data_IF_956966474995
#
_entry.id   IF_956966474995
#
_cell.length_a   1.000
_cell.length_b   1.000
_cell.length_c   1.000
_cell.angle_alpha   90.00
_cell.angle_beta   90.00
_cell.angle_gamma   90.00
#
_symmetry.space_group_name_H-M   'P 1'
#
loop_
_entity.id
_entity.type
_entity.pdbx_description
1 polymer ?
#
# COMPACT_ATOMS: atom_id res chain seq x y z
N UNK A 1 0.11 -4.00 -35.42
CA UNK A 1 0.00 -5.50 -34.64
C UNK A 1 -1.24 -5.07 -33.89
N UNK A 2 -2.06 -5.91 -33.64
CA UNK A 2 -3.43 -5.25 -33.05
C UNK A 2 -2.85 -5.45 -31.69
N UNK A 3 -3.48 -4.09 -30.67
CA UNK A 3 -3.27 -3.67 -29.78
C UNK A 3 -4.05 -4.88 -28.56
N UNK A 4 -3.18 -5.41 -28.51
CA UNK A 4 -3.71 -6.34 -26.88
C UNK A 4 -4.63 -5.76 -25.81
N UNK A 5 -5.75 -5.95 -25.23
CA UNK A 5 -6.71 -5.33 -24.51
C UNK A 5 -5.93 -5.61 -22.99
N UNK A 6 -5.76 -4.22 -22.32
CA UNK A 6 -4.89 -4.43 -21.08
C UNK A 6 -5.98 -5.69 -19.85
N UNK A 7 -4.81 -6.11 -18.74
CA UNK A 7 -5.71 -7.13 -17.88
C UNK A 7 -6.22 -6.10 -16.97
N UNK A 8 -7.14 -7.25 -16.26
CA UNK A 8 -7.48 -6.31 -15.23
C UNK A 8 -6.73 -5.62 -14.61
N UNK A 9 -5.17 -6.21 -14.01
CA UNK A 9 -4.55 -5.44 -13.16
C UNK A 9 -3.83 -4.50 -13.57
N UNK A 10 -3.84 -3.94 -14.99
CA UNK A 10 -3.47 -3.31 -15.61
C UNK A 10 -4.38 -2.09 -15.63
N UNK A 11 -5.47 -2.23 -15.95
CA UNK A 11 -6.56 -0.77 -15.76
C UNK A 11 -6.46 -0.52 -14.45
N UNK A 12 -6.33 -1.62 -13.48
CA UNK A 12 -6.71 -1.34 -11.99
C UNK A 12 -5.41 0.07 -11.52
N UNK A 13 -4.35 -0.44 -12.02
CA UNK A 13 -2.80 0.18 -11.96
C UNK A 13 -2.91 1.63 -12.38
N UNK A 14 -4.16 1.94 -13.96
CA UNK A 14 -3.76 2.90 -14.29
C UNK A 14 -5.08 4.06 -13.88
N UNK A 15 -5.97 3.51 -13.10
CA UNK A 15 -6.84 4.11 -12.57
C UNK A 15 -6.19 4.70 -11.03
N UNK A 16 -5.12 3.83 -10.16
CA UNK A 16 -4.87 4.07 -8.65
C UNK A 16 -4.22 4.82 -9.27
N UNK A 17 -2.94 4.81 -10.40
CA UNK A 17 -2.22 6.11 -10.28
C UNK A 17 -2.23 7.16 -10.77
N UNK A 18 -3.75 7.46 -11.41
CA UNK A 18 -4.45 8.70 -11.69
C UNK A 18 -5.30 9.27 -10.91
N UNK A 19 -5.83 8.81 -9.56
CA UNK A 19 -6.06 8.83 -8.66
C UNK A 19 -5.01 9.35 -7.49
N UNK A 20 -3.87 8.98 -7.09
CA UNK A 20 -3.09 8.71 -6.85
C UNK A 20 -2.18 10.23 -7.33
N UNK A 21 -2.08 10.84 -8.29
CA UNK A 21 -1.71 11.55 -9.10
C UNK A 21 -2.47 12.95 -8.65
N UNK A 22 -3.67 12.74 -9.20
CA UNK A 22 -4.95 13.94 -8.72
C UNK A 22 -4.99 14.15 -7.09
N UNK A 23 -4.74 13.54 -6.36
CA UNK A 23 -4.47 13.78 -4.83
C UNK A 23 -3.38 14.53 -4.66
N UNK A 24 -2.31 14.18 -5.54
CA UNK A 24 -1.27 14.91 -5.15
C UNK A 24 -0.26 15.82 -6.48
N UNK A 25 -1.36 16.51 -6.60
CA UNK A 25 -1.16 17.56 -7.89
C UNK A 25 -0.17 18.98 -7.35
N UNK A 26 -0.57 19.10 -5.89
CA UNK A 26 -0.01 20.55 -5.06
C UNK A 26 1.56 19.86 -4.28
N UNK A 27 1.91 18.78 -5.15
CA UNK A 27 2.72 18.03 -3.89
C UNK A 27 1.63 17.13 -2.85
N UNK A 28 2.34 16.27 -1.75
CA UNK A 28 1.69 15.08 -0.82
C UNK A 28 1.65 16.52 0.20
N UNK A 29 0.27 16.65 0.69
CA UNK A 29 -0.22 17.79 1.60
C UNK A 29 0.30 16.38 3.05
N UNK A 30 0.82 17.44 3.90
CA UNK A 30 1.15 16.98 5.50
C UNK A 30 -0.10 15.96 6.30
N UNK A 31 -0.13 14.80 6.57
CA UNK A 31 -1.33 14.32 7.44
C UNK A 31 -0.76 14.84 8.55
N UNK A 32 -0.19 15.54 9.33
CA UNK A 32 -0.49 16.09 10.64
C UNK A 32 -0.94 17.27 10.93
N UNK A 33 -1.63 17.19 11.69
CA UNK A 33 -2.49 17.99 12.31
C UNK A 33 -2.15 18.35 13.54
N UNK A 34 -2.62 19.76 13.85
CA UNK A 34 -2.21 20.33 15.31
C UNK A 34 -3.68 20.66 15.60
N UNK A 35 -4.54 20.24 16.64
CA UNK A 35 -6.07 20.27 16.96
C UNK A 35 -6.25 20.50 19.16
N UNK A 36 -6.45 21.50 18.79
CA UNK A 36 -6.74 21.68 20.76
C UNK A 36 -5.45 21.21 21.52
N UNK A 37 -4.45 21.70 20.86
CA UNK A 37 -2.80 21.32 21.66
C UNK A 37 -2.61 20.26 21.64
N UNK A 38 -3.31 19.35 20.90
CA UNK A 38 -2.77 17.96 20.32
C UNK A 38 -2.07 17.44 18.95
N UNK A 39 -1.11 16.70 18.48
CA UNK A 39 -1.11 16.20 17.19
C UNK A 39 -1.94 15.10 16.46
N UNK A 40 -2.19 15.08 15.98
CA UNK A 40 -3.35 13.94 15.48
C UNK A 40 -2.83 13.82 13.56
N UNK A 41 -2.26 12.23 13.67
CA UNK A 41 -2.31 11.97 12.36
C UNK A 41 -4.26 12.20 11.45
N UNK A 42 -4.37 12.67 10.40
CA UNK A 42 -5.30 12.75 9.76
C UNK A 42 -5.33 11.73 7.77
N UNK A 43 -5.31 10.63 8.03
CA UNK A 43 -5.63 9.93 6.94
C UNK A 43 -6.47 10.76 5.76
N UNK A 44 -6.30 10.51 4.79
CA UNK A 44 -6.94 10.71 3.29
C UNK A 44 -8.03 9.76 2.89
N UNK A 45 -8.92 9.82 3.60
CA UNK A 45 -10.19 8.68 3.37
C UNK A 45 -10.70 9.13 1.88
N UNK A 46 -10.54 10.50 1.57
CA UNK A 46 -10.98 10.42 0.11
C UNK A 46 -10.15 9.29 -0.89
N UNK A 47 -9.10 9.86 -0.66
CA UNK A 47 -8.48 9.11 -1.68
C UNK A 47 -8.38 7.51 -1.59
N UNK A 48 -8.57 7.19 0.03
CA UNK A 48 -8.79 5.62 0.54
C UNK A 48 -10.37 5.47 -0.30
N UNK A 49 -11.44 6.24 -0.59
CA UNK A 49 -12.58 5.36 -1.11
C UNK A 49 -12.33 5.49 -2.56
N UNK A 50 -11.94 6.75 -3.10
CA UNK A 50 -11.63 6.24 -4.43
C UNK A 50 -11.26 5.17 -4.98
N UNK A 51 -9.79 4.72 -3.83
CA UNK A 51 -8.70 3.45 -4.40
C UNK A 51 -9.96 2.21 -4.00
N UNK A 52 -11.20 2.02 -3.32
CA UNK A 52 -11.67 1.19 -3.34
C UNK A 52 -12.76 1.03 -3.75
N UNK A 53 -13.20 2.19 -4.70
CA UNK A 53 -13.66 2.01 -5.74
C UNK A 53 -13.64 1.09 -6.94
N UNK A 54 -12.26 1.40 -7.33
CA UNK A 54 -11.64 0.52 -8.25
C UNK A 54 -11.93 -1.04 -8.95
N UNK A 55 -11.56 -1.18 -7.47
CA UNK A 55 -12.17 -2.89 -7.63
C UNK A 55 -13.59 -3.23 -8.23
N UNK A 56 -14.26 -2.26 -7.53
CA UNK A 56 -16.08 -2.35 -7.75
C UNK A 56 -16.37 -2.24 -9.09
N UNK A 57 -15.92 -1.22 -9.59
CA UNK A 57 -16.29 -0.75 -10.82
C UNK A 57 -15.27 -1.85 -11.92
N UNK A 58 -14.34 -2.52 -11.60
CA UNK A 58 -13.42 -2.68 -12.89
C UNK A 58 -14.43 -4.83 -12.36
N UNK A 59 -14.96 -4.64 -11.39
CA UNK A 59 -15.67 -6.14 -11.11
C UNK A 59 -14.18 -7.24 -11.37
N UNK A 60 -13.94 -6.82 -10.42
CA UNK A 60 -12.34 -7.29 -9.78
C UNK A 60 -12.75 -8.39 -8.70
N UNK A 61 -12.59 -9.86 -8.87
CA UNK A 61 -12.52 -10.71 -7.63
C UNK A 61 -11.29 -11.04 -6.98
N UNK A 62 -11.23 -11.44 -5.62
CA UNK A 62 -10.02 -11.53 -5.10
C UNK A 62 -8.98 -12.18 -5.97
N UNK A 63 -8.99 -13.20 -7.39
CA UNK A 63 -8.29 -13.74 -7.81
C UNK A 63 -6.76 -12.70 -8.56
N UNK A 64 -8.37 -11.47 -8.95
CA UNK A 64 -7.63 -10.93 -9.53
C UNK A 64 -5.61 -9.61 -9.00
N UNK A 65 -5.99 -10.07 -7.58
CA UNK A 65 -5.37 -9.58 -6.23
C UNK A 65 -5.69 -7.68 -6.51
N UNK A 66 -6.75 -6.97 -7.54
CA UNK A 66 -6.76 -5.70 -7.71
C UNK A 66 -7.49 -5.22 -5.91
N UNK A 67 -8.35 -5.98 -5.70
CA UNK A 67 -8.88 -5.52 -4.48
C UNK A 67 -7.99 -5.39 -2.73
N UNK A 68 -7.16 -6.33 -2.94
CA UNK A 68 -5.94 -6.12 -1.91
C UNK A 68 -4.90 -5.03 -2.54
N UNK A 69 -4.82 -4.55 -3.95
CA UNK A 69 -3.82 -3.47 -3.63
C UNK A 69 -4.30 -2.10 -3.38
N UNK A 70 -5.55 -1.80 -3.42
CA UNK A 70 -6.07 -0.62 -3.06
C UNK A 70 -5.90 -0.36 -1.80
N UNK A 71 -5.73 -0.71 -0.99
CA UNK A 71 -5.33 -0.70 0.59
C UNK A 71 -3.36 -0.05 0.64
N UNK A 72 -2.65 -1.37 -0.68
CA UNK A 72 -1.40 -1.14 -0.33
C UNK A 72 -0.99 0.13 -0.76
N UNK A 73 -1.59 0.54 -1.97
CA UNK A 73 -1.12 1.85 -2.70
C UNK A 73 -1.71 3.35 -2.23
N UNK A 74 -3.25 3.18 -0.51
CA UNK A 74 -3.09 3.87 -0.23
C UNK A 74 -2.38 3.85 1.10
N UNK A 75 -1.86 3.03 1.97
CA UNK A 75 -1.04 3.14 2.68
C UNK A 75 0.76 3.76 2.04
N UNK A 76 1.20 3.29 1.01
CA UNK A 76 2.06 3.98 0.49
C UNK A 76 2.08 5.49 0.13
N UNK A 77 1.14 5.72 -0.59
CA UNK A 77 0.40 7.42 -0.71
C UNK A 77 0.47 7.83 0.58
N UNK A 78 -0.11 7.45 1.75
CA UNK A 78 -0.06 8.03 3.38
C UNK A 78 1.48 8.25 3.68
N UNK A 79 2.65 6.94 3.58
CA UNK A 79 3.63 7.46 3.68
C UNK A 79 4.39 8.20 2.85
N UNK A 80 4.49 8.36 2.26
CA UNK A 80 4.90 9.65 1.26
C UNK A 80 3.92 11.08 1.58
N UNK A 81 3.03 11.01 2.16
CA UNK A 81 2.02 12.34 2.57
C UNK A 81 2.64 12.58 4.29
N UNK A 82 3.35 11.51 4.92
CA UNK A 82 4.35 11.78 6.08
C UNK A 82 5.28 12.60 5.66
N UNK A 83 5.74 11.94 4.56
CA UNK A 83 7.35 12.73 4.35
C UNK A 83 9.05 11.86 3.90
N UNK A 84 8.14 10.60 3.48
CA UNK A 84 8.83 9.60 3.12
C UNK A 84 9.13 9.45 2.31
N UNK A 85 10.43 9.28 1.61
CA UNK A 85 11.14 9.36 0.42
C UNK A 85 10.35 8.37 -0.76
N UNK A 86 9.55 8.96 -1.29
CA UNK A 86 9.06 8.46 -2.46
C UNK A 86 9.44 7.36 -3.18
N UNK A 87 10.59 6.79 -3.56
CA UNK A 87 11.39 5.94 -4.05
C UNK A 87 12.14 4.81 -3.09
N UNK A 88 11.66 5.11 -1.77
CA UNK A 88 12.05 4.21 -0.60
C UNK A 88 10.73 3.65 0.06
N UNK A 89 9.79 3.80 -0.80
CA UNK A 89 8.67 3.01 -0.02
C UNK A 89 7.60 2.58 -1.57
N UNK A 90 7.46 1.05 -1.20
CA UNK A 90 7.04 0.50 -2.12
C UNK A 90 5.49 0.04 -1.31
N UNK A 91 4.67 -0.13 -2.90
CA UNK A 91 4.85 0.09 -4.17
C UNK A 91 4.87 1.52 -4.62
N UNK A 92 5.56 1.65 -5.48
CA UNK A 92 6.07 3.52 -6.20
C UNK A 92 4.75 3.69 -7.10
N UNK A 93 4.48 5.52 -6.84
CA UNK A 93 3.67 5.52 -7.62
C UNK A 93 3.43 5.63 -8.79
N UNK A 94 5.07 5.16 -10.20
CA UNK A 94 5.12 4.62 -11.29
C UNK A 94 5.81 3.51 -11.29
N UNK A 95 5.76 2.87 -12.43
CA UNK A 95 6.77 1.73 -12.35
C UNK A 95 8.50 2.19 -12.50
N UNK A 96 9.04 1.01 -12.11
CA UNK A 96 8.78 -0.36 -11.49
C UNK A 96 8.30 0.13 -10.28
N UNK A 97 7.42 -0.55 -9.82
CA UNK A 97 6.69 -0.57 -8.39
C UNK A 97 7.37 -0.49 -7.03
N UNK A 98 8.94 -1.29 -7.59
CA UNK A 98 9.93 -1.38 -6.75
C UNK A 98 11.10 -0.95 -6.98
N UNK A 99 11.96 -0.16 -6.53
CA UNK A 99 13.05 0.44 -6.95
C UNK A 99 13.74 0.83 -6.23
N UNK A 100 15.38 0.54 -5.99
CA UNK A 100 15.90 0.64 -4.98
C UNK A 100 16.20 2.22 -4.81
N UNK A 101 16.79 3.03 -3.67
CA UNK A 101 16.43 4.37 -4.25
C UNK A 101 17.76 5.29 -4.44
N UNK A 102 19.00 3.90 -4.62
CA UNK A 102 20.65 4.49 -5.23
C UNK A 102 20.16 3.86 -6.98
N UNK A 103 18.83 3.19 -7.59
CA UNK A 103 18.89 3.91 -8.74
C UNK A 103 18.44 4.57 -9.10
N UNK A 104 17.05 5.10 -8.26
CA UNK A 104 16.61 6.67 -8.50
C UNK A 104 17.45 7.82 -8.54
N UNK A 105 18.45 7.63 -7.35
CA UNK A 105 19.36 8.50 -7.33
C UNK A 105 20.41 8.89 -8.73
N UNK A 106 20.71 7.84 -9.09
CA UNK A 106 21.05 7.44 -10.40
C UNK A 106 21.03 8.12 -11.75
N UNK A 107 19.33 7.96 -11.29
CA UNK A 107 18.30 8.48 -12.78
C UNK A 107 18.63 9.99 -12.55
N UNK A 108 18.23 10.44 -11.26
CA UNK A 108 18.05 12.10 -10.64
C UNK A 108 19.24 12.67 -11.18
N UNK A 109 20.92 11.90 -11.08
CA UNK A 109 22.00 12.32 -11.52
C UNK A 109 22.62 11.97 -12.71
N UNK A 110 22.19 11.63 -13.88
CA UNK A 110 22.04 11.45 -14.93
C UNK A 110 21.50 12.57 -15.90
N UNK A 111 22.44 13.42 -16.72
CA UNK A 111 21.80 14.36 -17.76
C UNK A 111 20.60 14.37 -18.83
N UNK A 112 19.93 14.90 -18.79
CA UNK A 112 18.36 14.69 -19.78
C UNK A 112 19.44 15.03 -20.94
N UNK A 113 20.13 15.16 -21.22
CA UNK A 113 21.10 15.92 -22.66
C UNK A 113 21.61 14.67 -22.93
N UNK A 114 21.58 14.36 -24.05
CA UNK A 114 21.89 13.12 -24.85
C UNK A 114 21.69 12.02 -24.57
N UNK A 115 19.90 12.14 -24.42
CA UNK A 115 19.43 10.75 -24.00
C UNK A 115 19.79 9.83 -23.51
N UNK A 116 21.15 9.92 -22.30
CA UNK A 116 21.53 8.45 -21.64
C UNK A 116 20.61 8.03 -19.97
N UNK A 117 19.43 9.18 -19.84
CA UNK A 117 18.66 8.78 -18.90
C UNK A 117 17.42 7.96 -19.55
N UNK A 118 16.69 8.80 -20.63
CA UNK A 118 15.85 7.69 -20.82
C UNK A 118 15.85 6.27 -21.74
N UNK A 119 17.55 6.32 -22.13
CA UNK A 119 18.12 4.95 -22.22
C UNK A 119 17.98 3.66 -21.15
N UNK A 120 18.73 4.96 -19.97
CA UNK A 120 18.42 4.14 -18.44
C UNK A 120 17.43 3.47 -18.22
N UNK A 121 16.54 4.50 -17.95
CA UNK A 121 14.83 4.14 -17.63
C UNK A 121 14.63 3.01 -18.47
N UNK A 122 14.91 3.11 -20.02
CA UNK A 122 14.42 2.32 -20.32
C UNK A 122 15.05 0.76 -19.72
N UNK A 123 16.48 0.54 -19.80
CA UNK A 123 17.32 -0.54 -19.58
C UNK A 123 16.34 -1.09 -17.74
N UNK A 124 16.34 -0.29 -17.00
CA UNK A 124 15.66 -0.83 -16.02
C UNK A 124 14.37 -1.17 -15.78
N UNK A 125 13.36 -0.47 -16.52
CA UNK A 125 12.15 -1.32 -16.79
C UNK A 125 12.71 -2.53 -17.54
N UNK A 126 12.79 -2.94 -18.60
CA UNK A 126 13.29 -3.75 -19.52
C UNK A 126 13.72 -5.30 -18.87
N UNK A 127 15.25 -4.48 -18.45
CA UNK A 127 16.46 -5.81 -17.71
C UNK A 127 16.58 -5.68 -16.24
N UNK A 128 16.29 -4.99 -15.44
CA UNK A 128 15.83 -4.33 -14.45
C UNK A 128 15.08 -5.63 -13.75
N UNK A 129 13.71 -5.63 -14.51
CA UNK A 129 12.67 -6.80 -13.94
C UNK A 129 13.18 -7.89 -14.51
N UNK A 130 13.85 -8.58 -15.40
CA UNK A 130 14.27 -9.61 -15.18
C UNK A 130 15.69 -9.91 -14.63
N UNK A 131 15.70 -9.29 -13.89
CA UNK A 131 16.95 -8.95 -12.93
C UNK A 131 16.82 -9.26 -11.50
N UNK A 132 16.06 -9.29 -11.21
CA UNK A 132 14.79 -8.96 -9.79
C UNK A 132 15.73 -7.56 -9.56
N UNK A 133 16.44 -6.75 -9.62
CA UNK A 133 16.67 -5.42 -9.93
C UNK A 133 15.34 -4.56 -9.35
N UNK A 134 14.65 -4.33 -10.05
CA UNK A 134 13.08 -4.09 -10.05
C UNK A 134 12.09 -5.01 -10.42
N UNK A 135 10.79 -5.00 -9.68
CA UNK A 135 9.88 -5.30 -10.29
C UNK A 135 8.03 -5.02 -9.61
N UNK A 136 7.53 -6.03 -9.51
CA UNK A 136 5.78 -5.49 -9.20
C UNK A 136 5.56 -5.99 -7.59
N UNK A 137 6.10 -6.61 -7.25
CA UNK A 137 6.08 -7.89 -5.70
C UNK A 137 7.25 -7.99 -5.02
N UNK A 138 7.16 -7.16 -3.41
CA UNK A 138 8.44 -6.80 -2.71
C UNK A 138 8.41 -7.77 -2.07
N UNK A 139 9.52 -9.12 -2.42
CA UNK A 139 9.55 -10.24 -1.30
C UNK A 139 10.94 -10.15 -0.89
N UNK A 140 10.72 -9.68 0.81
CA UNK A 140 12.15 -9.87 1.39
C UNK A 140 12.21 -10.93 2.70
N UNK A 141 12.85 -11.63 2.14
CA UNK A 141 13.44 -12.84 3.43
C UNK A 141 12.96 -12.82 5.02
N UNK A 142 12.13 -13.46 4.91
CA UNK A 142 11.56 -13.95 6.63
C UNK A 142 13.11 -14.63 7.25
N UNK A 143 12.37 -15.21 8.69
CA UNK A 143 13.70 -15.85 9.09
C UNK A 143 13.90 -17.28 8.62
N UNK A 144 12.41 -17.83 8.06
CA UNK A 144 12.82 -19.85 7.99
C UNK A 144 12.06 -19.45 6.39
N UNK A 145 11.28 -18.09 6.10
CA UNK A 145 10.70 -18.49 4.31
C UNK A 145 10.78 -16.94 3.87
N UNK A 146 10.68 -16.54 2.36
CA UNK A 146 10.65 -15.45 2.11
C UNK A 146 8.63 -14.81 1.81
N UNK A 147 8.66 -13.45 2.45
CA UNK A 147 7.58 -13.07 1.96
C UNK A 147 7.24 -11.88 0.90
N UNK A 148 5.94 -12.24 0.52
CA UNK A 148 5.93 -10.55 -0.08
C UNK A 148 4.95 -9.86 0.24
N UNK A 149 5.97 -8.83 0.94
CA UNK A 149 5.23 -7.83 1.58
C UNK A 149 4.49 -6.84 1.22
N UNK A 150 3.65 -6.26 0.90
CA UNK A 150 2.60 -5.26 0.80
C UNK A 150 2.96 -4.15 0.26
N UNK A 151 3.49 -3.40 1.65
CA UNK A 151 4.52 -2.41 1.97
C UNK A 151 5.37 -2.23 2.51
N UNK A 152 6.58 -1.58 1.68
CA UNK A 152 8.13 -1.59 2.37
C UNK A 152 8.53 -0.26 2.72
N UNK A 153 9.40 0.40 3.24
CA UNK A 153 9.82 1.26 3.39
C UNK A 153 11.59 0.35 3.37
N UNK A 154 12.24 0.81 2.92
CA UNK A 154 14.06 0.52 2.87
C UNK A 154 14.85 0.81 2.04
N UNK A 155 15.73 1.47 2.59
CA UNK A 155 17.12 2.02 1.95
C UNK A 155 18.44 0.55 1.86
N UNK A 156 18.90 0.71 1.05
CA UNK A 156 20.30 -0.16 1.06
C UNK A 156 21.16 0.10 2.16
N UNK A 157 21.18 1.12 2.91
CA UNK A 157 21.96 1.54 4.15
C UNK A 157 21.58 0.73 5.39
N UNK A 158 20.52 0.77 5.20
CA UNK A 158 19.76 0.50 6.73
C UNK A 158 18.68 -0.79 6.60
N UNK A 159 18.56 -1.16 5.21
CA UNK A 159 17.75 -2.36 5.18
C UNK A 159 16.32 -2.23 5.34
N UNK A 160 15.27 -2.81 5.52
CA UNK A 160 14.03 -3.15 5.89
C UNK A 160 14.02 -2.34 7.15
N UNK A 161 12.75 -0.62 7.30
CA UNK A 161 12.48 -0.23 8.25
C UNK A 161 11.45 0.04 8.73
N UNK A 162 10.40 -0.47 7.56
CA UNK A 162 9.22 -0.74 7.75
C UNK A 162 8.24 -1.72 6.75
N UNK A 163 7.91 -2.93 7.67
CA UNK A 163 7.19 -3.88 7.03
C UNK A 163 5.58 -3.53 7.30
N UNK A 164 4.65 -3.94 6.32
CA UNK A 164 3.22 -3.55 6.47
C UNK A 164 2.64 -4.87 5.50
N UNK A 165 1.87 -5.56 6.20
CA UNK A 165 0.98 -6.34 5.50
C UNK A 165 -0.32 -6.09 5.54
N UNK A 166 -0.63 -6.46 4.08
CA UNK A 166 -2.49 -6.02 3.91
C UNK A 166 -3.23 -7.47 3.74
N UNK A 167 -4.57 -7.30 4.36
CA UNK A 167 -5.51 -8.27 4.27
C UNK A 167 -6.85 -7.53 3.96
N UNK A 168 -7.13 -8.48 3.31
CA UNK A 168 -8.92 -8.32 3.17
C UNK A 168 -9.60 -9.01 3.08
N UNK A 169 -11.15 -8.91 3.69
CA UNK A 169 -12.46 -9.24 3.40
C UNK A 169 -14.03 -8.89 3.22
N UNK A 170 -14.25 -9.30 2.01
CA UNK A 170 -15.46 -8.90 1.59
C UNK A 170 -16.85 -9.87 1.83
N UNK A 171 -16.47 -11.23 2.15
CA UNK A 171 -17.44 -12.35 1.81
C UNK A 171 -16.99 -13.21 2.58
N UNK A 172 -17.59 -14.49 2.99
CA UNK A 172 -17.16 -15.42 3.19
C UNK A 172 -16.69 -16.16 4.50
N UNK A 173 -17.15 -14.71 5.67
CA UNK A 173 -16.01 -14.75 6.61
C UNK A 173 -16.33 -15.61 7.42
N UNK A 174 -17.36 -16.72 7.52
CA UNK A 174 -17.36 -18.14 8.33
C UNK A 174 -16.27 -19.08 8.60
N UNK A 175 -15.88 -19.22 6.86
CA UNK A 175 -14.84 -20.17 6.32
C UNK A 175 -13.38 -19.66 6.46
N UNK A 176 -13.15 -18.39 6.13
CA UNK A 176 -12.31 -17.30 5.90
C UNK A 176 -11.59 -16.63 7.13
N UNK A 177 -12.23 -16.07 8.09
CA UNK A 177 -11.07 -15.24 8.96
C UNK A 177 -10.66 -16.01 10.11
N UNK A 178 -10.77 -17.31 10.65
CA UNK A 178 -9.68 -18.03 11.67
C UNK A 178 -8.55 -18.36 10.27
N UNK A 179 -8.54 -18.72 8.98
CA UNK A 179 -7.30 -18.89 8.61
C UNK A 179 -6.46 -17.40 8.21
N UNK A 180 -7.17 -16.52 8.14
CA UNK A 180 -6.55 -15.33 7.75
C UNK A 180 -5.69 -14.73 9.09
N UNK A 181 -6.29 -14.67 10.25
CA UNK A 181 -5.93 -14.77 11.76
C UNK A 181 -4.40 -15.05 11.73
N UNK A 182 -4.33 -16.84 11.64
CA UNK A 182 -3.60 -17.22 11.86
C UNK A 182 -2.42 -17.27 11.32
N UNK A 183 -2.72 -17.14 9.45
CA UNK A 183 -1.92 -16.68 8.63
C UNK A 183 -1.06 -15.04 8.76
N UNK A 184 -1.49 -14.11 9.79
CA UNK A 184 -1.30 -13.10 9.87
C UNK A 184 -0.32 -13.16 11.70
N UNK A 185 -0.45 -14.31 11.90
CA UNK A 185 0.42 -14.55 13.36
C UNK A 185 1.49 -14.73 12.57
N UNK A 186 1.56 -15.81 11.91
CA UNK A 186 3.16 -16.44 11.27
C UNK A 186 4.06 -15.63 10.21
N UNK A 187 2.99 -15.23 9.32
CA UNK A 187 4.23 -14.12 9.02
C UNK A 187 4.47 -12.61 10.07
N UNK A 188 3.89 -12.31 10.71
CA UNK A 188 4.19 -11.37 11.82
C UNK A 188 5.41 -12.26 12.61
N UNK A 189 5.72 -13.45 13.21
CA UNK A 189 6.75 -14.25 13.46
C UNK A 189 7.91 -14.36 12.59
N UNK A 190 7.58 -14.63 11.28
CA UNK A 190 8.63 -14.99 10.32
C UNK A 190 8.99 -13.37 9.86
N UNK A 191 8.64 -12.21 9.67
CA UNK A 191 8.93 -10.69 9.33
C UNK A 191 10.18 -10.83 11.15
N UNK A 192 9.61 -10.56 11.96
CA UNK A 192 9.92 -10.30 13.36
C UNK A 192 10.85 -10.67 13.70
N UNK A 193 11.30 -12.08 13.54
CA UNK A 193 12.34 -12.72 14.08
C UNK A 193 13.53 -12.37 13.01
N UNK A 194 13.17 -12.06 12.03
CA UNK A 194 14.22 -11.96 11.49
C UNK A 194 14.84 -10.33 10.94
N UNK A 195 13.93 -9.31 10.81
CA UNK A 195 13.82 -7.68 11.18
C UNK A 195 13.75 -7.35 12.01
N UNK A 196 14.21 -7.57 13.44
CA UNK A 196 13.72 -7.13 14.89
C UNK A 196 13.55 -5.36 15.26
N UNK A 197 14.52 -4.90 13.85
CA UNK A 197 14.77 -3.55 14.16
C UNK A 197 13.16 -2.40 13.35
N UNK A 198 12.86 -3.10 12.36
CA UNK A 198 12.08 -2.80 11.18
C UNK A 198 10.64 -2.27 12.19
N UNK A 199 9.92 -1.29 12.18
CA UNK A 199 8.73 -1.18 12.26
C UNK A 199 7.64 -2.06 11.32
N UNK A 200 6.59 -2.59 12.03
CA UNK A 200 5.75 -3.95 11.35
C UNK A 200 4.66 -3.21 11.91
N UNK A 201 3.81 -3.71 10.74
CA UNK A 201 2.07 -3.27 10.99
C UNK A 201 1.20 -4.12 10.26
N UNK A 202 0.03 -4.30 10.43
CA UNK A 202 -0.67 -5.05 9.88
C UNK A 202 -2.43 -3.96 9.41
N UNK A 203 -2.51 -4.14 8.52
CA UNK A 203 -4.06 -3.70 8.16
C UNK A 203 -4.81 -4.78 7.36
N UNK A 204 -6.11 -4.69 8.16
CA UNK A 204 -7.00 -5.84 7.52
C UNK A 204 -8.78 -4.59 7.06
N UNK A 205 -8.90 -4.59 5.99
CA UNK A 205 -10.11 -4.30 5.31
C UNK A 205 -11.31 -5.19 5.60
N UNK A 206 -12.15 -5.07 6.15
CA UNK A 206 -13.45 -5.97 6.44
C UNK A 206 -14.55 -5.20 6.30
N UNK A 207 -15.61 -5.61 5.26
CA UNK A 207 -16.84 -5.17 4.87
C UNK A 207 -17.48 -5.31 6.22
N UNK A 208 -18.50 -4.22 6.34
CA UNK A 208 -19.67 -4.05 7.39
C UNK A 208 -20.47 -4.98 6.70
N UNK A 209 -21.21 -5.74 6.13
CA UNK A 209 -22.11 -6.87 6.14
C UNK A 209 -21.79 -7.90 6.95
N UNK A 210 -20.50 -8.04 7.49
CA UNK A 210 -20.27 -9.05 8.62
C UNK A 210 -21.08 -8.97 9.73
N UNK A 211 -21.82 -7.97 9.94
CA UNK A 211 -22.31 -7.56 11.18
C UNK A 211 -23.52 -7.75 11.16
N UNK A 212 -23.84 -8.40 9.62
CA UNK A 212 -25.69 -8.53 9.19
C UNK A 212 -25.62 -9.77 9.63
N UNK A 213 -24.34 -10.69 8.75
CA UNK A 213 -24.55 -12.27 8.23
C UNK A 213 -23.93 -12.82 9.55
N UNK A 214 -22.68 -12.24 10.05
CA UNK A 214 -21.97 -13.47 11.44
C UNK A 214 -21.40 -12.31 12.61
N UNK A 215 -22.61 -11.85 13.07
CA UNK A 215 -21.89 -10.60 14.24
C UNK A 215 -21.03 -11.03 15.29
N UNK A 216 -21.40 -12.44 16.04
CA UNK A 216 -20.12 -12.94 16.54
C UNK A 216 -18.82 -13.07 16.00
N UNK A 217 -18.92 -13.22 15.19
CA UNK A 217 -17.47 -13.51 14.35
C UNK A 217 -16.85 -12.32 13.81
N UNK A 218 -17.55 -11.44 13.77
CA UNK A 218 -16.76 -10.13 13.76
C UNK A 218 -16.62 -9.72 14.98
N UNK A 219 -17.33 -9.45 16.32
CA UNK A 219 -16.63 -9.23 17.42
C UNK A 219 -15.31 -10.07 17.59
N UNK A 220 -15.63 -11.69 17.73
CA UNK A 220 -14.31 -12.47 17.84
C UNK A 220 -13.11 -11.71 16.81
N UNK A 221 -12.88 -11.62 15.12
CA UNK A 221 -12.28 -11.00 14.47
C UNK A 221 -11.43 -9.64 15.55
N UNK A 222 -12.15 -9.13 15.45
CA UNK A 222 -11.73 -7.90 15.61
C UNK A 222 -11.00 -7.17 17.56
N UNK A 223 -11.83 -8.51 18.14
CA UNK A 223 -10.67 -8.80 19.56
C UNK A 223 -9.53 -9.50 19.18
N UNK A 224 -9.39 -10.28 18.21
CA UNK A 224 -8.18 -10.94 17.55
C UNK A 224 -6.81 -10.18 17.31
N UNK A 225 -7.75 -9.07 16.20
CA UNK A 225 -6.61 -8.25 15.57
C UNK A 225 -6.58 -6.84 16.46
N UNK A 226 -6.75 -6.74 17.47
CA UNK A 226 -6.61 -6.39 19.17
C UNK A 226 -5.58 -6.43 19.84
N UNK A 227 -5.80 -7.88 19.57
CA UNK A 227 -4.30 -8.26 20.33
C UNK A 227 -3.05 -8.97 19.91
N UNK A 228 -3.37 -8.97 18.51
CA UNK A 228 -2.31 -9.17 16.87
C UNK A 228 -1.39 -8.04 17.62
N UNK A 229 -1.84 -6.60 17.68
CA UNK A 229 -1.23 -5.45 17.79
C UNK A 229 -0.71 -5.09 19.27
N UNK A 230 -0.95 -5.74 20.31
CA UNK A 230 -0.65 -5.56 21.56
C UNK A 230 0.64 -6.72 22.08
N UNK A 231 0.71 -8.08 20.86
CA UNK A 231 1.86 -8.99 21.38
C UNK A 231 2.93 -8.29 20.70
N UNK A 232 4.08 -8.39 21.82
CA UNK A 232 5.62 -7.53 21.86
C UNK A 232 6.33 -8.67 20.47
N UNK A 233 6.07 -9.51 20.42
CA UNK A 233 6.61 -10.69 19.08
C UNK A 233 5.82 -10.70 18.10
N UNK A 234 4.99 -9.94 17.90
CA UNK A 234 4.34 -9.86 16.96
C UNK A 234 3.98 -8.37 15.84
N UNK A 235 3.25 -7.94 15.46
CA UNK A 235 2.92 -6.25 14.88
C UNK A 235 3.18 -5.50 16.06
N UNK A 236 3.33 -3.88 15.40
CA UNK A 236 3.28 -3.05 16.72
C UNK A 236 2.10 -2.06 16.43
N UNK A 237 1.57 -2.42 15.80
CA UNK A 237 0.46 -1.59 15.28
C UNK A 237 -0.30 -2.16 13.98
N UNK A 238 -1.56 -2.66 14.43
CA UNK A 238 -2.88 -2.89 13.55
C UNK A 238 -3.55 -2.06 13.25
N UNK A 239 -4.45 -1.61 11.90
CA UNK A 239 -5.69 -1.20 12.02
C UNK A 239 -6.69 -1.88 11.14
N UNK A 240 -7.85 -1.45 11.18
CA UNK A 240 -8.84 -2.05 10.89
C UNK A 240 -9.59 -1.68 9.95
N UNK A 241 -9.83 -1.53 8.84
CA UNK A 241 -10.71 -0.50 8.03
C UNK A 241 -12.14 -1.36 7.55
N UNK A 242 -13.12 -0.78 8.22
CA UNK A 242 -14.63 -1.21 7.91
C UNK A 242 -14.80 -0.28 7.11
N UNK A 243 -15.20 -1.18 5.86
CA UNK A 243 -15.99 -0.65 4.58
C UNK A 243 -17.07 -0.69 3.82
N UNK A 244 -17.88 0.12 3.71
CA UNK A 244 -19.33 -0.02 3.10
C UNK A 244 -19.72 0.20 1.89
N UNK A 245 -20.42 -0.49 0.72
CA UNK A 245 -20.06 -0.11 -0.59
C UNK A 245 -21.67 -0.60 -0.93
N UNK A 246 -22.12 0.73 -1.79
CA UNK A 246 -23.43 0.81 -2.24
C UNK A 246 -23.77 -0.39 -2.89
N UNK A 247 -23.04 -0.96 -3.67
CA UNK A 247 -23.34 -2.22 -4.38
C UNK A 247 -22.31 -3.65 -4.18
N UNK A 248 -22.55 -4.59 -4.24
CA UNK A 248 -22.11 -5.97 -3.74
C UNK A 248 -20.80 -6.19 -4.89
N UNK A 249 -20.21 -6.83 -4.34
CA UNK A 249 -18.97 -7.09 -4.40
C UNK A 249 -19.26 -8.11 -5.81
N UNK A 250 -18.44 -8.64 -6.53
CA UNK A 250 -18.41 -9.88 -7.84
C UNK A 250 -18.51 -10.90 -6.42
N UNK A 251 -19.37 -12.05 -6.58
CA UNK A 251 -19.35 -13.18 -5.96
C UNK A 251 -17.28 -13.60 -5.83
N UNK A 252 -16.89 -13.61 -5.11
CA UNK A 252 -15.81 -14.60 -4.89
C UNK A 252 -16.08 -15.95 -5.23
N UNK A 253 -15.60 -16.64 -6.19
CA UNK A 253 -16.17 -18.31 -6.34
C UNK A 253 -15.76 -19.14 -4.88
N UNK A 254 -16.90 -19.65 -5.02
CA UNK A 254 -16.42 -20.97 -3.26
C UNK A 254 -14.73 -21.36 -3.55
N UNK A 255 -14.04 -20.94 -4.47
CA UNK A 255 -12.13 -21.10 -4.39
C UNK A 255 -11.64 -20.01 -3.50
N UNK A 256 -11.06 -20.25 -2.46
CA UNK A 256 -10.61 -19.52 -1.21
C UNK A 256 -8.72 -19.18 -2.31
N UNK A 257 -8.84 -18.20 -3.00
CA UNK A 257 -7.13 -17.86 -3.22
C UNK A 257 -7.25 -16.41 -3.70
N UNK A 258 -7.25 -15.46 -2.74
CA UNK A 258 -6.36 -14.30 -2.92
C UNK A 258 -4.99 -14.91 -3.22
N UNK A 259 -3.85 -14.23 -3.95
CA UNK A 259 -2.72 -14.82 -4.42
C UNK A 259 -1.66 -15.07 -2.81
N UNK A 260 -1.94 -16.19 -2.84
CA UNK A 260 -1.23 -16.41 -1.67
C UNK A 260 0.21 -15.58 -1.42
N UNK A 261 -0.10 -14.71 -0.06
CA UNK A 261 1.45 -14.05 0.63
C UNK A 261 2.08 -15.10 1.45
N UNK A 262 1.92 -16.52 1.65
CA UNK A 262 2.12 -17.35 2.01
C UNK A 262 3.47 -17.87 1.93
N UNK A 263 4.19 -18.97 2.22
CA UNK A 263 5.71 -19.18 2.25
C UNK A 263 5.87 -19.83 0.96
N UNK A 264 6.84 -18.82 0.20
CA UNK A 264 7.62 -19.16 -1.17
C UNK A 264 8.25 -19.88 -0.53
N UNK A 265 8.28 -21.56 -0.77
CA UNK A 265 9.48 -22.31 -0.53
C UNK A 265 10.07 -22.34 -1.83
N UNK A 266 11.39 -21.28 -2.02
CA UNK A 266 12.49 -21.52 -2.82
C UNK A 266 12.59 -22.21 -4.05
N UNK A 267 11.57 -21.73 -4.86
CA UNK A 267 12.32 -21.86 -5.94
C UNK A 267 13.40 -21.00 -6.24
N UNK A 268 14.09 -21.20 -7.07
CA UNK A 268 15.26 -20.57 -7.85
C UNK A 268 14.30 -20.03 -8.52
N UNK A 269 14.73 -18.36 -8.00
CA UNK A 269 14.43 -16.98 -9.24
C UNK A 269 13.41 -17.65 -9.62
N UNK A 270 12.09 -17.74 -9.90
CA UNK A 270 10.60 -17.68 -10.67
C UNK A 270 10.96 -16.60 -11.01
N UNK A 271 11.33 -15.60 -11.74
CA UNK A 271 11.10 -14.87 -12.56
C UNK A 271 9.71 -14.98 -13.33
N UNK A 272 8.60 -14.51 -12.54
CA UNK A 272 7.27 -14.36 -13.12
C UNK A 272 7.73 -12.79 -13.49
N UNK A 273 7.92 -13.08 -15.23
CA UNK A 273 8.49 -12.16 -16.26
C UNK A 273 6.68 -11.44 -15.83
N UNK A 274 6.88 -10.20 -15.25
CA UNK A 274 5.99 -9.58 -15.03
C UNK A 274 6.10 -8.78 -16.23
N UNK A 275 5.09 -9.13 -17.18
CA UNK A 275 4.87 -8.60 -18.49
C UNK A 275 6.05 -8.67 -19.74
N UNK A 276 5.68 -8.55 -20.67
CA UNK A 276 6.60 -8.34 -21.80
C UNK A 276 7.08 -7.15 -22.11
N UNK A 277 8.19 -6.67 -21.63
CA UNK A 277 8.63 -5.15 -21.89
C UNK A 277 8.70 -4.52 -23.32
N UNK A 278 8.32 -5.51 -23.90
CA UNK A 278 8.46 -4.83 -25.19
C UNK A 278 7.03 -4.54 -26.41
N UNK A 279 5.89 -4.38 -25.53
CA UNK A 279 5.09 -3.89 -26.06
C UNK A 279 4.39 -3.03 -25.42
N UNK A 280 5.26 -1.97 -24.31
CA UNK A 280 4.25 -1.12 -23.51
C UNK A 280 4.30 0.43 -25.07
N UNK A 281 4.91 0.16 -26.10
CA UNK A 281 4.98 1.53 -26.98
C UNK A 281 3.79 1.70 -28.03
N UNK A 282 3.26 2.87 -27.28
CA UNK A 282 2.81 3.85 -27.88
C UNK A 282 3.17 5.33 -28.15
N UNK A 283 3.56 5.59 -28.69
CA UNK A 283 3.79 6.58 -29.21
C UNK A 283 3.18 8.22 -28.08
N UNK A 284 4.46 9.05 -28.04
CA UNK A 284 4.13 10.17 -27.67
C UNK A 284 3.75 11.43 -28.48
N UNK A 285 2.44 11.42 -28.89
CA UNK A 285 1.80 12.38 -28.98
C UNK A 285 0.98 13.01 -28.08
N UNK A 286 1.21 14.43 -27.20
CA UNK A 286 1.10 14.77 -25.94
C UNK A 286 -0.87 14.96 -26.24
N UNK A 287 -1.50 15.10 -27.44
CA UNK A 287 -3.08 14.89 -27.94
C UNK A 287 -3.32 13.71 -27.32
N UNK A 288 -2.71 12.28 -27.64
CA UNK A 288 -3.35 11.14 -27.01
C UNK A 288 -3.26 10.95 -25.30
N UNK A 289 -2.15 11.50 -25.27
CA UNK A 289 -1.58 11.19 -23.30
C UNK A 289 -2.99 11.87 -23.07
N UNK A 290 -3.48 13.30 -23.11
CA UNK A 290 -4.62 14.25 -22.62
C UNK A 290 -6.02 13.55 -22.81
N UNK A 291 -5.89 12.76 -23.89
CA UNK A 291 -7.21 11.82 -23.77
C UNK A 291 -7.24 10.95 -23.20
N UNK A 292 -6.93 10.03 -22.95
CA UNK A 292 -6.33 9.20 -22.03
C UNK A 292 -6.40 9.38 -20.51
N UNK A 293 -6.03 10.70 -19.82
CA UNK A 293 -6.19 11.12 -19.06
C UNK A 293 -7.72 11.86 -18.25
N UNK A 294 -8.09 12.31 -19.26
CA UNK A 294 -9.60 12.70 -19.63
C UNK A 294 -10.38 11.46 -19.55
N UNK A 295 -10.06 10.28 -20.11
CA UNK A 295 -11.01 8.76 -19.73
C UNK A 295 -10.79 8.62 -18.70
N UNK A 296 -9.74 8.71 -17.95
CA UNK A 296 -9.37 7.86 -16.96
C UNK A 296 -10.35 9.00 -15.78
N UNK A 297 -10.28 10.13 -16.14
CA UNK A 297 -10.71 11.13 -14.84
C UNK A 297 -12.12 10.76 -15.30
N UNK A 298 -13.14 10.35 -16.26
CA UNK A 298 -14.23 10.63 -16.52
C UNK A 298 -14.78 8.88 -16.15
N UNK A 299 -13.92 8.22 -15.63
CA UNK A 299 -13.88 6.42 -14.99
C UNK A 299 -13.98 7.09 -13.97
N UNK A 300 -12.96 7.46 -12.56
CA UNK A 300 -12.59 7.71 -11.60
C UNK A 300 -14.22 8.54 -11.30
N UNK A 301 -14.58 9.92 -11.91
CA UNK A 301 -16.03 10.50 -11.54
C UNK A 301 -17.12 9.45 -11.44
N UNK A 302 -17.32 8.32 -12.18
CA UNK A 302 -18.27 6.69 -12.45
C UNK A 302 -17.83 5.97 -10.85
N UNK A 303 -17.03 6.11 -10.49
CA UNK A 303 -16.65 5.07 -9.61
C UNK A 303 -17.58 4.68 -8.59
N UNK A 304 -17.83 3.52 -8.24
CA UNK A 304 -18.93 3.33 -7.12
C UNK A 304 -18.51 4.03 -5.90
N UNK A 305 -19.52 4.07 -5.42
CA UNK A 305 -19.51 4.94 -3.95
C UNK A 305 -18.92 3.77 -2.57
N UNK A 306 -17.75 4.35 -1.93
CA UNK A 306 -17.69 3.52 -0.67
C UNK A 306 -17.57 4.27 0.50
N UNK A 307 -18.03 4.06 1.56
CA UNK A 307 -17.99 4.75 2.52
C UNK A 307 -16.99 3.97 3.84
N UNK A 308 -16.00 4.85 4.11
CA UNK A 308 -15.25 4.15 5.61
C UNK A 308 -15.96 4.45 6.66
N UNK A 309 -15.85 3.32 7.19
CA UNK A 309 -17.22 3.41 9.04
C UNK A 309 -15.61 3.72 9.94
N UNK A 310 -15.82 4.68 10.71
CA UNK A 310 -14.68 5.42 11.82
C UNK A 310 -15.38 5.93 13.22
N UNK A 311 -16.86 4.63 13.19
CA UNK A 311 -17.70 5.06 14.27
C UNK A 311 -17.08 3.63 15.33
N UNK A 312 -17.78 3.58 16.32
CA UNK A 312 -17.24 3.40 17.80
C UNK A 312 -17.65 1.32 17.47
N UNK A 313 -17.57 1.24 16.47
CA UNK A 313 -17.47 -0.31 16.03
C UNK A 313 -16.16 -0.62 15.49
N UNK A 314 -15.19 0.27 15.08
CA UNK A 314 -13.51 -0.03 15.05
C UNK A 314 -13.33 0.74 16.68
N UNK A 315 -12.44 -0.29 17.34
CA UNK A 315 -12.13 0.17 18.49
C UNK A 315 -10.71 0.98 18.56
N UNK A 316 -10.61 2.11 19.51
CA UNK A 316 -9.51 2.98 18.90
C UNK A 316 -8.67 2.50 19.13
N UNK A 317 -7.63 1.68 19.25
CA UNK A 317 -6.26 0.47 19.06
C UNK A 317 -6.36 0.31 17.69
N UNK A 318 -7.43 0.51 17.44
CA UNK A 318 -7.65 -0.30 15.50
C UNK A 318 -7.57 0.69 14.79
N UNK A 319 -7.84 1.67 15.04
CA UNK A 319 -8.00 2.90 14.11
C UNK A 319 -6.87 3.20 13.26
N UNK A 320 -7.15 3.47 11.95
CA UNK A 320 -6.60 3.49 10.87
C UNK A 320 -5.65 5.12 11.13
N UNK A 321 -6.23 6.09 11.37
CA UNK A 321 -5.12 7.10 11.70
C UNK A 321 -4.46 7.54 13.01
N UNK A 322 -4.52 6.11 14.00
CA UNK A 322 -3.45 5.74 15.34
C UNK A 322 -1.99 4.81 14.88
N UNK A 323 -3.21 3.90 13.52
CA UNK A 323 -1.72 3.09 13.28
C UNK A 323 -0.58 3.99 12.51
N UNK A 324 -1.56 4.30 11.65
CA UNK A 324 -0.58 5.00 10.58
C UNK A 324 0.61 6.35 11.36
N UNK A 325 0.01 6.95 12.75
CA UNK A 325 0.60 7.61 13.49
C UNK A 325 2.21 6.65 14.07
N UNK A 326 1.39 5.29 14.38
CA UNK A 326 2.30 4.64 15.32
C UNK A 326 3.42 4.06 14.52
N UNK A 327 2.73 3.88 13.24
CA UNK A 327 4.10 3.20 12.29
C UNK A 327 4.97 4.38 11.60
N UNK A 328 4.94 5.61 11.69
CA UNK A 328 5.59 6.22 11.00
C UNK A 328 6.14 7.26 12.63
N UNK A 329 5.95 7.53 13.96
CA UNK A 329 6.41 7.52 14.87
C UNK A 329 7.49 6.56 15.25
N UNK A 330 7.17 5.30 15.44
CA UNK A 330 8.04 4.00 15.21
C UNK A 330 9.56 4.23 14.27
N UNK A 331 8.83 4.29 13.18
CA UNK A 331 9.84 4.53 12.61
C UNK A 331 11.55 5.31 12.71
N UNK A 332 10.82 6.89 12.71
CA UNK A 332 11.42 7.63 13.00
C UNK A 332 12.03 7.77 14.65
N UNK A 333 11.40 6.71 15.36
CA UNK A 333 11.87 6.30 16.67
C UNK A 333 13.42 5.87 16.49
N UNK A 334 13.26 4.34 15.63
CA UNK A 334 14.41 3.63 15.48
C UNK A 334 15.58 3.65 14.80
N UNK A 335 15.32 5.32 13.96
CA UNK A 335 16.63 5.86 12.49
C UNK A 335 17.09 6.61 12.67
N UNK A 336 18.27 6.98 12.88
CA UNK A 336 18.80 8.63 13.38
C UNK A 336 18.37 9.97 13.09
N UNK A 337 18.36 10.67 13.32
CA UNK A 337 17.93 12.22 13.35
C UNK A 337 18.28 12.88 11.41
N UNK A 338 19.40 12.36 10.85
CA UNK A 338 19.80 12.51 9.51
C UNK A 338 19.06 11.73 8.59
N UNK A 339 18.64 10.42 8.89
CA UNK A 339 16.95 10.00 8.20
C UNK A 339 15.74 10.25 8.15
N UNK A 340 15.31 10.32 6.91
CA UNK A 340 13.59 10.74 6.73
C UNK A 340 13.45 12.39 7.33
N UNK A 341 14.78 13.36 6.75
CA UNK A 341 14.34 14.55 6.88
C UNK A 341 13.13 14.89 6.92
N UNK A 342 12.60 15.40 5.86
CA UNK A 342 11.23 15.74 5.39
C UNK A 342 10.00 15.09 6.64
N UNK A 343 10.35 14.14 6.95
CA UNK A 343 9.25 13.52 7.43
C UNK A 343 9.06 13.97 8.80
N UNK A 344 10.28 14.09 9.68
CA UNK A 344 10.98 14.46 11.02
C UNK A 344 10.23 16.18 11.03
N UNK A 345 10.40 16.98 9.63
CA UNK A 345 9.82 18.20 9.41
C UNK A 345 8.51 18.38 9.73
N UNK A 346 8.04 17.90 9.09
CA UNK A 346 6.19 17.36 9.04
C UNK A 346 5.79 17.57 10.33
N UNK A 347 6.33 16.02 11.13
CA UNK A 347 5.66 16.21 11.93
C UNK A 347 6.05 17.14 13.37
N UNK A 348 7.20 17.44 13.37
CA UNK A 348 7.71 18.92 14.34
C UNK A 348 6.81 19.75 13.73
N UNK A 349 6.70 20.53 12.82
CA UNK A 349 5.96 21.56 12.73
C UNK A 349 4.81 21.08 13.12
N UNK A 350 3.62 20.27 13.02
CA UNK A 350 2.77 20.09 13.72
C UNK A 350 2.70 20.36 15.42
N UNK A 351 3.83 19.70 15.84
CA UNK A 351 3.86 19.35 17.15
C UNK A 351 4.35 20.91 17.79
N UNK A 352 4.95 21.79 17.04
CA UNK A 352 5.19 23.12 17.45
C UNK A 352 3.95 23.70 17.40
N UNK A 353 3.34 23.51 16.38
CA UNK A 353 2.21 24.52 16.31
C UNK A 353 1.37 23.87 16.98
N UNK A 354 0.57 22.70 17.47
CA UNK A 354 -0.16 22.26 18.51
C UNK A 354 0.64 22.94 20.07
N UNK A 355 1.94 23.00 20.50
CA UNK A 355 2.24 23.78 21.46
C UNK A 355 2.47 25.44 21.33
N UNK A 356 1.69 25.87 20.19
CA UNK A 356 1.72 26.67 20.69
C UNK A 356 0.23 27.63 20.52
N UNK A 357 -0.86 26.54 20.39
CA UNK A 357 -2.23 26.51 20.52
C UNK A 357 -2.80 26.60 22.09
N UNK A 358 -1.55 25.63 22.62
CA UNK A 358 -1.94 24.94 23.89
C UNK A 358 -1.46 26.16 25.39
N UNK A 359 -0.78 27.30 24.50
CA UNK A 359 0.19 28.14 25.06
C UNK A 359 -1.01 29.76 24.98
#
# INVERSE_FOLDING_TARGET
MPTRKPSIAEQGWQLFDRIVERASVAGHTSPWTADEGEVAYRPDFETLRLLLGVPLHLNANSQSGVPALALDVWIAYELRRAGFDPDAVWPRESDPRIMPAALGALLEATPVRGGERALLEERIRISGSKSGLVGGKAKILGKNYQKQVDVVLSDWRTGPEMLISTKRMDSSFGKNAANRVEESYGDAKNLRLRHPLASLGFVFGLRTTIYEKEAAKAAWLIDLLGKLGQEDDAYHAVALVLMEYAQDPPADGDDVNEPETGPEVGSEAALEAGDDPDQLFALDDPGEADAVRAELDAAIAALPPVSIVLDDRVPDELHPARFLRAMVERTLAITPVDHHAEARVRRDTALRAARATAR
#
